data_IF_149390184990
#
_entry.id   IF_149390184990
#
_cell.length_a   1.000
_cell.length_b   1.000
_cell.length_c   1.000
_cell.angle_alpha   90.00
_cell.angle_beta   90.00
_cell.angle_gamma   90.00
#
_symmetry.space_group_name_H-M   'P 1'
#
loop_
_entity.id
_entity.type
_entity.pdbx_description
1 polymer ?
#
# COMPACT_ATOMS: atom_id res chain seq x y z
N UNK A 1 -9.23 7.76 -29.67
CA UNK A 1 -9.38 8.59 -28.63
C UNK A 1 -8.22 7.79 -27.89
N UNK A 2 -6.98 8.32 -27.85
CA UNK A 2 -6.20 7.63 -26.88
C UNK A 2 -6.80 8.82 -25.34
N UNK A 3 -6.95 8.33 -24.65
CA UNK A 3 -7.02 8.79 -23.19
C UNK A 3 -6.09 9.06 -22.51
N UNK A 4 -5.25 10.45 -22.66
CA UNK A 4 -4.58 11.11 -21.94
C UNK A 4 -4.47 10.59 -20.25
N UNK A 5 -3.98 9.83 -19.71
CA UNK A 5 -4.16 9.45 -18.43
C UNK A 5 -3.93 10.65 -17.59
N UNK A 6 -5.13 11.36 -17.01
CA UNK A 6 -5.54 12.06 -16.21
C UNK A 6 -4.71 11.59 -14.52
N UNK A 7 -3.51 12.21 -14.47
CA UNK A 7 -2.84 11.82 -12.76
C UNK A 7 -3.86 12.51 -11.91
N UNK A 8 -4.18 12.09 -10.68
CA UNK A 8 -4.53 12.24 -9.82
C UNK A 8 -3.81 13.07 -8.69
N UNK A 9 -2.98 13.95 -8.13
CA UNK A 9 -2.11 14.73 -7.98
C UNK A 9 -2.63 14.82 -6.06
N UNK A 10 -3.64 14.64 -6.33
CA UNK A 10 -4.56 14.59 -4.61
C UNK A 10 -4.53 13.61 -4.02
N UNK A 11 -4.17 11.93 -4.44
CA UNK A 11 -4.32 10.50 -4.62
C UNK A 11 -2.55 10.57 -4.09
N UNK A 12 -1.69 11.33 -4.81
CA UNK A 12 0.13 10.87 -4.39
C UNK A 12 -0.03 12.28 -3.45
N UNK A 13 -0.69 13.21 -2.85
CA UNK A 13 -0.86 13.79 -1.25
C UNK A 13 -1.29 12.96 -0.27
N UNK A 14 -2.31 12.27 -0.67
CA UNK A 14 -3.10 11.28 0.72
C UNK A 14 -2.40 9.94 0.82
N UNK A 15 -1.31 9.46 -0.28
CA UNK A 15 -0.48 8.84 0.08
C UNK A 15 0.77 9.03 0.86
N UNK A 16 1.04 10.09 0.42
CA UNK A 16 2.06 10.17 1.30
C UNK A 16 1.96 10.62 3.08
N UNK A 17 0.37 11.24 3.34
CA UNK A 17 0.06 11.65 4.21
C UNK A 17 -0.19 10.57 5.01
N UNK A 18 -0.76 9.65 4.45
CA UNK A 18 -1.09 7.95 4.50
C UNK A 18 0.72 7.47 5.64
N UNK A 19 1.77 7.38 5.00
CA UNK A 19 2.96 7.10 4.78
C UNK A 19 3.41 7.82 6.31
N UNK A 20 3.39 9.00 6.59
CA UNK A 20 3.43 9.88 7.55
C UNK A 20 2.87 9.13 8.94
N UNK A 21 1.16 9.17 8.37
CA UNK A 21 0.57 8.53 10.01
C UNK A 21 1.56 6.99 10.31
N UNK A 22 1.95 6.00 9.24
CA UNK A 22 2.60 4.78 9.97
C UNK A 22 3.99 5.27 10.31
N UNK A 23 4.61 6.26 10.13
CA UNK A 23 5.70 6.94 10.79
C UNK A 23 5.87 7.27 12.06
N UNK A 24 4.68 8.12 12.06
CA UNK A 24 4.72 8.64 13.77
C UNK A 24 4.21 7.49 14.46
N UNK A 25 3.43 6.90 14.10
CA UNK A 25 3.17 5.52 14.31
C UNK A 25 3.95 4.22 15.08
N UNK A 26 5.28 4.30 13.93
CA UNK A 26 6.46 3.42 14.58
C UNK A 26 7.29 4.38 15.41
N UNK A 27 7.45 5.97 15.16
CA UNK A 27 8.24 6.41 16.19
C UNK A 27 8.08 7.09 17.67
N UNK A 28 6.76 7.81 16.78
CA UNK A 28 6.16 7.82 18.60
C UNK A 28 5.49 7.21 19.38
N UNK A 29 4.97 5.67 19.29
CA UNK A 29 4.02 4.99 19.64
C UNK A 29 4.72 3.52 19.65
N UNK A 30 4.85 2.72 18.58
CA UNK A 30 5.32 0.95 18.47
C UNK A 30 6.66 0.60 18.64
N UNK A 31 7.48 2.04 19.02
CA UNK A 31 9.16 1.44 18.65
C UNK A 31 9.03 1.88 20.60
N UNK A 32 9.02 2.48 21.50
CA UNK A 32 8.99 2.73 22.70
C UNK A 32 7.83 1.57 23.13
N UNK A 33 6.71 1.53 23.20
CA UNK A 33 5.94 0.96 23.39
C UNK A 33 6.20 -0.91 23.53
N UNK A 34 7.19 -1.19 22.39
CA UNK A 34 7.82 -2.33 22.18
C UNK A 34 9.05 -2.51 22.61
N UNK A 35 9.30 -2.06 23.31
CA UNK A 35 10.99 -1.61 24.00
C UNK A 35 12.04 -1.92 22.69
N UNK A 36 12.14 -1.27 21.72
CA UNK A 36 12.61 -1.02 20.33
C UNK A 36 13.77 0.21 20.97
N UNK A 37 13.06 1.24 21.96
CA UNK A 37 14.15 2.06 22.27
C UNK A 37 13.32 3.16 23.52
N UNK A 38 14.29 3.37 24.12
CA UNK A 38 13.81 4.12 25.37
C UNK A 38 13.24 5.31 25.34
N UNK A 39 13.27 5.98 24.26
CA UNK A 39 12.86 7.53 24.12
C UNK A 39 11.40 7.41 23.79
N UNK A 40 10.99 8.05 25.05
CA UNK A 40 9.26 7.84 25.45
C UNK A 40 8.56 9.47 24.64
N UNK A 41 7.50 8.89 24.52
CA UNK A 41 6.30 9.15 23.96
C UNK A 41 4.83 9.75 24.36
N UNK A 42 4.87 9.67 25.55
CA UNK A 42 3.77 9.44 26.59
C UNK A 42 2.34 10.08 25.99
N UNK A 43 2.60 11.19 25.89
CA UNK A 43 1.80 12.31 25.60
C UNK A 43 1.01 11.79 24.06
N UNK A 44 2.23 11.48 23.31
CA UNK A 44 1.93 11.61 21.92
C UNK A 44 1.20 10.21 21.26
N UNK A 45 1.60 9.18 22.20
CA UNK A 45 1.45 7.69 21.90
C UNK A 45 -0.45 7.85 22.21
N UNK A 46 -0.98 8.53 22.60
CA UNK A 46 -2.26 8.51 22.59
C UNK A 46 -3.22 8.94 21.12
N UNK A 47 -2.38 9.89 20.69
CA UNK A 47 -3.26 9.52 19.29
C UNK A 47 -2.16 8.97 18.17
N UNK A 48 -0.64 8.81 18.17
CA UNK A 48 0.03 8.48 17.54
C UNK A 48 -0.14 6.78 17.75
N UNK A 49 -0.73 5.86 18.52
CA UNK A 49 -1.14 4.71 18.31
C UNK A 49 -1.83 4.47 16.81
N UNK A 50 -3.04 5.22 16.83
CA UNK A 50 -3.50 5.10 15.63
C UNK A 50 -3.57 5.24 13.92
N UNK A 51 -2.13 5.55 14.10
CA UNK A 51 -1.50 5.92 12.66
C UNK A 51 -0.93 4.83 12.22
N UNK A 52 -1.43 3.36 12.68
CA UNK A 52 -1.30 2.19 11.34
C UNK A 52 -2.70 2.79 10.56
N UNK A 53 -3.65 2.92 10.94
CA UNK A 53 -5.07 3.31 10.07
C UNK A 53 -4.30 3.94 8.75
N UNK A 54 -3.40 4.32 8.39
CA UNK A 54 -2.80 4.74 7.45
C UNK A 54 -2.76 3.95 6.52
N UNK A 55 -2.24 2.54 6.64
CA UNK A 55 -2.25 1.40 6.48
C UNK A 55 -3.85 1.08 5.16
N UNK A 56 -5.12 1.30 5.93
CA UNK A 56 -6.52 0.95 5.91
C UNK A 56 -5.95 2.21 4.47
N UNK A 57 -6.06 3.23 4.43
CA UNK A 57 -6.15 4.04 3.72
C UNK A 57 -5.43 4.16 2.02
N UNK A 58 -4.13 3.45 2.66
CA UNK A 58 -2.84 3.04 1.34
C UNK A 58 -3.96 1.40 1.14
N UNK A 59 -4.63 0.76 1.00
CA UNK A 59 -5.12 -0.66 0.48
C UNK A 59 -6.35 0.44 -0.31
N UNK A 60 -6.87 1.15 0.37
CA UNK A 60 -8.28 1.80 -0.30
C UNK A 60 -7.91 2.47 -1.21
N UNK A 61 -6.84 3.54 -1.74
CA UNK A 61 -6.04 4.41 -2.51
C UNK A 61 -5.51 3.19 -3.30
N UNK A 62 -4.96 2.00 -2.79
CA UNK A 62 -4.15 1.07 -4.18
C UNK A 62 -5.51 0.43 -4.88
N UNK A 63 -6.42 0.06 -4.58
CA UNK A 63 -8.13 -0.53 -4.74
C UNK A 63 -8.22 0.48 -6.00
N UNK A 64 -8.53 1.92 -5.80
CA UNK A 64 -8.49 2.79 -6.68
C UNK A 64 -7.34 2.92 -7.61
N UNK A 65 -6.49 3.02 -8.08
CA UNK A 65 -5.30 3.74 -8.78
C UNK A 65 -5.22 2.54 -9.35
N UNK A 66 -4.64 1.09 -8.83
CA UNK A 66 -4.74 -0.33 -9.37
C UNK A 66 -5.28 -0.76 -10.33
N UNK A 67 -6.69 -0.57 -10.34
CA UNK A 67 -7.99 -0.67 -11.16
C UNK A 67 -7.91 0.22 -12.42
N UNK A 68 -7.63 1.94 -11.66
CA UNK A 68 -7.56 2.77 -12.65
C UNK A 68 -6.89 2.74 -13.45
N UNK A 69 -4.95 2.34 -13.53
CA UNK A 69 -3.88 2.16 -14.30
C UNK A 69 -3.73 0.58 -14.95
N UNK A 70 -4.57 -0.21 -14.60
CA UNK A 70 -5.08 -1.69 -15.22
C UNK A 70 -5.82 -1.32 -16.06
N UNK A 71 -6.91 -0.93 -16.50
CA UNK A 71 -7.96 -0.60 -17.05
C UNK A 71 -7.51 -0.18 -18.63
N UNK A 72 -7.98 -1.07 -19.48
CA UNK A 72 -7.11 -1.31 -20.74
C UNK A 72 -5.91 -1.99 -21.49
N UNK A 73 -5.12 -2.38 -20.23
CA UNK A 73 -3.83 -2.92 -20.46
C UNK A 73 -3.66 -4.40 -20.18
N UNK A 74 -3.08 -4.84 -21.34
CA UNK A 74 -2.39 -6.41 -21.45
C UNK A 74 -2.01 -7.22 -20.06
N UNK A 75 -2.27 -8.58 -19.76
CA UNK A 75 -1.54 -9.13 -18.73
C UNK A 75 -0.05 -8.08 -18.82
N UNK A 76 0.31 -8.91 -19.94
CA UNK A 76 1.92 -7.94 -19.84
C UNK A 76 2.17 -7.19 -19.08
N UNK A 77 1.09 -5.80 -19.81
CA UNK A 77 1.92 -4.20 -19.21
C UNK A 77 1.55 -4.00 -17.92
N UNK A 78 0.73 -4.89 -17.64
CA UNK A 78 0.33 -4.29 -15.99
C UNK A 78 1.62 -5.66 -15.41
N UNK A 79 1.89 -6.58 -15.39
CA UNK A 79 2.89 -7.01 -15.00
C UNK A 79 4.25 -6.46 -15.20
N UNK A 80 4.80 -5.73 -15.68
CA UNK A 80 5.52 -5.06 -15.98
C UNK A 80 5.69 -3.37 -15.54
N UNK A 81 4.32 -3.12 -15.44
CA UNK A 81 4.14 -1.43 -14.86
C UNK A 81 4.34 -1.66 -13.19
N UNK A 82 4.08 -2.95 -12.48
CA UNK A 82 4.00 -3.14 -11.11
C UNK A 82 5.77 -3.05 -10.87
N UNK A 83 6.19 -4.47 -11.85
CA UNK A 83 7.57 -4.88 -11.28
C UNK A 83 8.68 -3.72 -11.65
N UNK A 84 8.35 -2.70 -12.80
CA UNK A 84 9.20 -1.55 -12.52
C UNK A 84 8.93 -0.88 -11.47
N UNK A 85 7.58 -0.81 -11.13
CA UNK A 85 7.24 0.19 -9.62
C UNK A 85 8.02 -0.24 -8.30
N UNK A 86 7.65 -1.33 -8.33
CA UNK A 86 8.07 -1.96 -6.76
C UNK A 86 9.81 -2.47 -6.42
N UNK A 87 10.47 -3.57 -7.62
CA UNK A 87 11.38 -4.25 -7.29
C UNK A 87 12.73 -3.22 -7.20
N UNK A 88 13.09 -2.26 -7.68
CA UNK A 88 14.07 -1.19 -7.71
C UNK A 88 14.05 -0.77 -6.43
N UNK A 89 13.21 -0.28 -5.92
CA UNK A 89 13.04 0.79 -4.52
C UNK A 89 13.09 -0.62 -3.27
N UNK A 90 12.48 -1.48 -3.62
CA UNK A 90 11.82 -2.64 -2.73
C UNK A 90 13.90 -3.21 -2.34
N UNK A 91 14.11 -3.75 -3.52
CA UNK A 91 15.86 -4.14 -3.05
C UNK A 91 16.25 -3.54 -2.40
N UNK A 92 16.59 -2.02 -2.33
CA UNK A 92 17.27 -0.72 -2.28
C UNK A 92 17.08 -0.48 -0.97
N UNK A 93 15.45 -0.52 -0.51
CA UNK A 93 14.84 -0.83 1.13
C UNK A 93 15.39 -2.07 1.84
N UNK A 94 15.21 -3.28 1.27
CA UNK A 94 15.29 -4.49 1.25
C UNK A 94 17.83 -4.34 2.16
N UNK A 95 18.14 -3.92 1.11
CA UNK A 95 19.55 -4.29 1.91
C UNK A 95 20.27 -2.84 2.34
N UNK A 96 19.48 -1.90 2.45
CA UNK A 96 19.67 -0.73 3.54
C UNK A 96 19.60 -1.21 4.79
N UNK A 97 17.97 -1.69 4.99
CA UNK A 97 17.88 -2.45 6.18
C UNK A 97 18.47 -3.29 6.64
N UNK A 98 18.81 -4.36 6.42
CA UNK A 98 19.55 -5.65 6.37
C UNK A 98 21.03 -4.72 6.39
N UNK A 99 21.86 -4.07 6.17
CA UNK A 99 22.78 -3.27 6.49
C UNK A 99 23.05 -2.72 7.80
N UNK A 100 22.41 -1.72 7.63
CA UNK A 100 21.74 -1.17 8.61
C UNK A 100 21.40 -1.82 10.18
N UNK A 101 20.53 -3.20 10.03
CA UNK A 101 20.34 -3.93 10.99
C UNK A 101 22.03 -4.43 11.44
N UNK A 102 22.52 -5.20 10.70
CA UNK A 102 23.69 -5.70 10.72
C UNK A 102 24.93 -4.78 11.34
N UNK A 103 25.44 -3.69 11.31
CA UNK A 103 26.39 -2.98 10.99
C UNK A 103 25.98 -2.06 12.38
N UNK A 104 24.62 -1.38 12.60
CA UNK A 104 23.91 -0.39 13.75
C UNK A 104 23.30 -1.30 15.07
N UNK A 105 22.37 -2.26 14.51
CA UNK A 105 21.51 -2.53 15.11
C UNK A 105 21.18 -3.30 16.35
N UNK A 106 23.18 -3.38 16.60
CA UNK A 106 23.38 -4.35 18.24
C UNK A 106 22.52 -5.45 18.95
N UNK A 107 22.07 -6.33 18.19
CA UNK A 107 21.20 -7.49 18.24
C UNK A 107 19.28 -7.06 18.54
N UNK A 108 18.84 -5.51 18.24
CA UNK A 108 17.87 -4.96 18.66
C UNK A 108 16.66 -5.97 17.05
N UNK A 109 17.51 -6.40 15.98
CA UNK A 109 16.91 -6.91 15.35
C UNK A 109 17.57 -8.16 14.95
N UNK A 110 17.55 -9.16 14.06
CA UNK A 110 18.47 -10.47 13.51
C UNK A 110 17.93 -10.28 12.39
N UNK A 111 18.98 -10.35 11.27
CA UNK A 111 18.89 -10.56 9.71
C UNK A 111 20.03 -11.76 9.90
N UNK A 112 19.16 -13.15 8.96
CA UNK A 112 19.69 -13.87 8.43
C UNK A 112 20.00 -13.65 6.76
N UNK A 113 20.84 -14.49 6.09
CA UNK A 113 20.64 -14.66 4.58
C UNK A 113 19.91 -15.43 3.87
N UNK A 114 19.26 -16.51 4.64
CA UNK A 114 17.85 -17.05 3.63
C UNK A 114 16.87 -16.16 4.17
N UNK A 115 16.52 -15.07 5.07
CA UNK A 115 15.98 -14.66 5.13
C UNK A 115 15.96 -13.41 4.02
N UNK A 116 16.74 -12.94 4.51
CA UNK A 116 17.42 -11.96 2.85
C UNK A 116 16.71 -12.08 1.94
N UNK A 117 17.41 -13.71 1.05
CA UNK A 117 17.41 -14.42 0.07
C UNK A 117 15.77 -14.78 -0.45
N UNK A 118 15.13 -15.13 0.63
CA UNK A 118 13.58 -15.01 0.51
C UNK A 118 12.70 -13.54 0.44
N UNK A 119 13.29 -12.55 1.47
CA UNK A 119 12.65 -11.55 0.68
C UNK A 119 12.61 -10.99 -0.35
N UNK A 120 14.21 -10.98 -0.82
CA UNK A 120 14.39 -10.57 -2.64
C UNK A 120 13.52 -11.08 -3.65
N UNK A 121 12.50 -11.73 -3.17
CA UNK A 121 11.26 -11.88 -3.95
C UNK A 121 10.01 -11.67 -4.18
N UNK A 122 9.82 -11.09 -2.67
CA UNK A 122 8.39 -10.62 -2.02
C UNK A 122 7.34 -11.71 -2.14
N UNK A 123 8.00 -12.92 -1.73
CA UNK A 123 7.49 -14.69 -1.37
C UNK A 123 7.18 -15.09 -0.09
N UNK A 124 8.01 -14.46 0.72
CA UNK A 124 8.91 -14.86 2.05
C UNK A 124 7.44 -15.40 2.78
N UNK A 125 6.32 -15.02 2.75
CA UNK A 125 5.16 -15.36 3.74
C UNK A 125 4.86 -17.01 3.17
N UNK A 126 4.69 -16.90 1.48
CA UNK A 126 4.95 -18.15 1.43
C UNK A 126 5.16 -19.41 2.19
N UNK A 127 6.83 -19.75 2.04
CA UNK A 127 7.29 -20.55 3.37
C UNK A 127 7.32 -20.18 4.63
N UNK A 128 6.69 -18.95 4.96
CA UNK A 128 6.42 -18.58 6.53
C UNK A 128 8.27 -18.46 7.17
N UNK A 129 8.33 -17.58 6.16
CA UNK A 129 9.65 -16.85 6.70
C UNK A 129 9.42 -15.57 7.22
N UNK A 130 9.94 -14.73 8.13
CA UNK A 130 9.60 -13.74 8.88
C UNK A 130 10.26 -12.40 7.49
N UNK A 131 9.87 -11.34 7.64
CA UNK A 131 9.59 -10.31 6.98
C UNK A 131 11.35 -9.24 7.40
N UNK A 132 12.39 -9.23 6.63
CA UNK A 132 13.47 -8.27 6.97
C UNK A 132 12.87 -7.23 8.06
N UNK A 133 11.82 -6.42 7.26
CA UNK A 133 11.33 -5.34 8.09
C UNK A 133 9.77 -5.37 7.86
N UNK A 134 9.37 -5.29 9.33
CA UNK A 134 7.80 -5.10 9.87
C UNK A 134 7.08 -4.92 9.06
N UNK A 135 7.42 -3.91 8.13
CA UNK A 135 6.25 -3.04 6.94
C UNK A 135 6.20 -4.01 5.72
N UNK A 136 7.19 -4.53 5.93
CA UNK A 136 7.05 -5.64 4.52
C UNK A 136 5.83 -6.47 4.04
N UNK A 137 5.47 -6.96 5.06
CA UNK A 137 3.47 -7.61 5.23
C UNK A 137 2.71 -6.90 4.08
N UNK A 138 2.59 -6.08 4.41
CA UNK A 138 1.86 -4.85 3.39
C UNK A 138 2.27 -4.87 2.00
N UNK A 139 3.20 -5.45 1.74
CA UNK A 139 4.00 -5.56 0.03
C UNK A 139 3.23 -6.95 -0.28
N UNK A 140 3.36 -8.20 0.83
CA UNK A 140 2.56 -9.39 0.61
C UNK A 140 1.27 -9.01 0.45
N UNK A 141 0.70 -8.72 1.30
CA UNK A 141 -1.10 -7.90 0.65
C UNK A 141 -1.18 -7.55 -0.40
N UNK A 142 -0.44 -6.55 -1.09
CA UNK A 142 -0.10 -5.50 -2.53
C UNK A 142 -0.16 -6.61 -3.55
N UNK A 143 0.50 -7.62 -3.43
CA UNK A 143 1.20 -9.00 -4.57
C UNK A 143 -0.03 -9.57 -4.60
N UNK A 144 -0.97 -10.14 -3.54
CA UNK A 144 -1.77 -11.23 -3.60
C UNK A 144 -3.37 -10.34 -4.62
N UNK A 145 -3.40 -9.29 -3.80
CA UNK A 145 -4.35 -8.18 -4.90
C UNK A 145 -3.76 -7.73 -6.22
N UNK A 146 -2.33 -7.23 -6.08
CA UNK A 146 -1.93 -7.65 -7.90
C UNK A 146 -1.92 -8.82 -8.85
N UNK A 147 -2.33 -9.84 -8.33
CA UNK A 147 -2.58 -11.40 -8.96
C UNK A 147 -4.02 -11.26 -9.37
N UNK A 148 -5.11 -10.76 -8.44
CA UNK A 148 -6.33 -11.13 -8.82
C UNK A 148 -6.92 -9.81 -9.49
N UNK A 149 -5.92 -8.79 -9.75
CA UNK A 149 -5.97 -7.83 -11.28
C UNK A 149 -5.30 -8.06 -12.59
N UNK A 150 -4.34 -8.83 -12.08
CA UNK A 150 -3.93 -9.55 -13.05
C UNK A 150 -4.59 -10.45 -13.96
N UNK A 151 -5.46 -11.64 -13.18
CA UNK A 151 -6.47 -12.51 -13.61
C UNK A 151 -7.19 -11.36 -14.29
N UNK A 152 -7.88 -10.62 -13.54
CA UNK A 152 -8.91 -9.25 -14.78
C UNK A 152 -8.58 -8.74 -16.07
N UNK A 153 -7.40 -9.25 -15.96
CA UNK A 153 -6.42 -8.25 -16.67
C UNK A 153 -6.39 -9.42 -18.57
N UNK A 154 -6.41 -10.81 -18.05
CA UNK A 154 -6.69 -11.52 -18.99
C UNK A 154 -7.63 -11.61 -19.13
N UNK A 155 -8.87 -11.52 -18.91
CA UNK A 155 -10.37 -12.06 -18.89
C UNK A 155 -10.38 -10.70 -19.57
N UNK A 156 -10.55 -9.22 -19.81
CA UNK A 156 -10.84 -8.19 -20.13
C UNK A 156 -11.51 -7.42 -19.19
N UNK A 157 -11.11 -6.21 -19.23
CA UNK A 157 -11.80 -5.14 -18.31
C UNK A 157 -12.99 -4.74 -18.85
N UNK A 158 -14.11 -4.99 -18.30
CA UNK A 158 -15.51 -4.39 -18.76
C UNK A 158 -16.33 -4.04 -17.84
N UNK A 159 -17.20 -2.77 -18.25
CA UNK A 159 -17.41 -2.65 -16.77
C UNK A 159 -19.13 -3.68 -15.83
N UNK A 160 -19.10 -4.99 -16.68
CA UNK A 160 -20.01 -5.72 -16.13
C UNK A 160 -18.86 -6.75 -15.81
N UNK A 161 -17.87 -7.14 -16.34
CA UNK A 161 -16.88 -8.32 -15.49
C UNK A 161 -16.22 -7.40 -13.86
N UNK A 162 -15.88 -6.69 -13.85
CA UNK A 162 -15.63 -5.50 -12.57
C UNK A 162 -16.50 -5.78 -11.52
N UNK A 163 -17.74 -5.23 -12.30
CA UNK A 163 -18.42 -5.10 -11.02
C UNK A 163 -18.87 -7.05 -10.59
N UNK A 164 -19.05 -7.77 -11.24
CA UNK A 164 -19.36 -9.04 -11.18
C UNK A 164 -17.90 -9.65 -10.15
N UNK A 165 -16.93 -9.45 -10.88
CA UNK A 165 -15.85 -9.20 -9.67
C UNK A 165 -15.81 -8.55 -8.53
N UNK A 166 -16.19 -7.68 -8.03
CA UNK A 166 -16.07 -6.90 -6.77
C UNK A 166 -17.44 -7.48 -6.01
N UNK A 167 -18.58 -7.90 -6.41
CA UNK A 167 -19.31 -8.81 -6.05
C UNK A 167 -18.95 -10.37 -5.02
N UNK A 168 -18.47 -11.23 -6.46
CA UNK A 168 -17.78 -12.33 -6.52
C UNK A 168 -16.65 -12.17 -4.64
N UNK A 169 -15.79 -11.16 -4.81
CA UNK A 169 -14.89 -11.35 -4.10
C UNK A 169 -15.44 -10.92 -3.04
N UNK A 170 -16.34 -10.22 -2.81
CA UNK A 170 -16.64 -9.37 -1.23
C UNK A 170 -17.89 -10.50 -0.78
N UNK A 171 -18.60 -11.59 -1.77
CA UNK A 171 -19.11 -12.86 -1.28
C UNK A 171 -18.40 -13.63 -0.43
N UNK A 172 -17.18 -14.18 -1.80
CA UNK A 172 -15.98 -14.72 -1.25
C UNK A 172 -15.38 -14.27 0.48
N UNK A 173 -15.29 -12.73 0.32
CA UNK A 173 -14.60 -12.62 1.36
C UNK A 173 -15.18 -12.92 2.82
N UNK A 174 -16.75 -12.68 2.54
CA UNK A 174 -17.96 -13.09 3.89
C UNK A 174 -17.86 -14.67 4.04
N UNK A 175 -17.89 -15.24 2.83
CA UNK A 175 -17.84 -16.69 3.04
C UNK A 175 -16.40 -17.54 3.93
N UNK A 176 -15.15 -16.93 3.76
CA UNK A 176 -14.15 -17.01 4.65
C UNK A 176 -14.12 -16.74 5.89
N UNK A 177 -14.88 -15.58 5.99
CA UNK A 177 -14.98 -14.67 7.48
C UNK A 177 -16.28 -15.72 8.23
N UNK A 178 -16.44 -15.93 7.60
CA UNK A 178 -17.99 -17.07 8.26
C UNK A 178 -17.37 -18.39 8.40
N UNK A 179 -16.24 -18.98 8.09
CA UNK A 179 -15.70 -20.03 8.27
C UNK A 179 -16.45 -21.25 6.94
N UNK A 180 -17.00 -21.08 6.63
CA UNK A 180 -17.55 -21.32 5.28
C UNK A 180 -16.39 -21.91 4.38
N UNK A 181 -15.50 -21.45 4.04
CA UNK A 181 -14.54 -22.08 3.25
C UNK A 181 -13.80 -22.09 3.95
N UNK A 182 -12.39 -23.18 3.70
CA UNK A 182 -11.06 -23.35 4.21
C UNK A 182 -10.29 -21.85 4.65
N UNK A 183 -9.72 -21.90 5.65
CA UNK A 183 -9.13 -20.84 6.01
C UNK A 183 -7.18 -20.65 4.67
N UNK A 184 -7.12 -21.81 4.27
CA UNK A 184 -6.14 -21.85 3.03
C UNK A 184 -6.77 -20.89 1.91
N UNK A 185 -8.15 -21.05 2.13
CA UNK A 185 -8.83 -19.89 0.56
C UNK A 185 -8.43 -18.09 0.71
N UNK A 186 -7.92 -17.66 1.95
CA UNK A 186 -7.47 -16.53 2.54
C UNK A 186 -6.57 -15.97 2.04
N UNK A 187 -5.29 -17.19 1.57
CA UNK A 187 -4.55 -17.11 0.83
C UNK A 187 -4.83 -15.84 -0.94
N UNK A 188 -5.71 -16.39 -0.85
CA UNK A 188 -6.21 -15.59 -2.60
C UNK A 188 -7.03 -14.67 -2.30
N UNK A 189 -8.17 -14.96 -1.29
CA UNK A 189 -9.41 -14.24 -1.19
C UNK A 189 -8.88 -13.17 -0.11
N UNK A 190 -8.20 -12.44 1.00
CA UNK A 190 -7.33 -12.04 1.29
C UNK A 190 -8.35 -11.04 2.45
N UNK A 191 -9.71 -11.72 3.02
CA UNK A 191 -10.37 -11.04 3.75
C UNK A 191 -10.19 -10.72 4.73
N UNK A 192 -9.21 -10.24 5.57
CA UNK A 192 -8.67 -9.38 6.06
C UNK A 192 -8.55 -7.63 5.77
N UNK A 193 -8.52 -7.53 4.53
CA UNK A 193 -8.25 -6.28 4.01
C UNK A 193 -8.68 -6.24 2.76
N UNK A 194 -10.05 -7.04 2.21
CA UNK A 194 -10.12 -6.86 0.69
C UNK A 194 -11.16 -6.18 0.48
N UNK A 195 -11.85 -5.86 2.06
CA UNK A 195 -12.92 -4.60 1.72
C UNK A 195 -12.88 -3.07 1.13
N UNK A 196 -10.83 -3.07 1.76
CA UNK A 196 -10.36 -1.65 1.00
C UNK A 196 -10.48 -1.98 -0.04
N UNK A 197 -9.61 -2.47 -0.92
CA UNK A 197 -8.92 -2.79 -2.49
C UNK A 197 -10.62 -2.83 -2.85
N UNK A 198 -11.96 -3.51 -2.47
CA UNK A 198 -12.83 -3.51 -2.89
C UNK A 198 -13.60 -2.46 -3.35
N UNK A 199 -13.76 -1.67 -2.19
CA UNK A 199 -14.10 -0.20 -2.03
C UNK A 199 -13.17 0.36 -2.99
N UNK A 200 -12.30 1.03 -3.23
CA UNK A 200 -11.45 1.60 -3.66
C UNK A 200 -11.58 1.25 -5.27
N UNK A 201 -11.95 0.27 -5.80
CA UNK A 201 -11.78 -0.37 -6.97
C UNK A 201 -13.51 0.12 -7.24
N UNK A 202 -14.32 -0.17 -6.52
CA UNK A 202 -15.62 0.73 -6.37
C UNK A 202 -16.11 1.53 -7.01
N UNK A 203 -15.02 2.65 -6.21
CA UNK A 203 -14.80 4.23 -6.20
C UNK A 203 -14.50 4.46 -7.06
N UNK A 204 -13.28 3.99 -7.95
CA UNK A 204 -13.27 4.25 -9.13
C UNK A 204 -14.13 3.97 -10.57
N UNK A 205 -14.74 2.90 -10.13
CA UNK A 205 -16.10 2.37 -11.22
C UNK A 205 -17.46 3.90 -10.53
N UNK A 206 -17.50 4.19 -9.75
CA UNK A 206 -17.96 5.48 -9.71
C UNK A 206 -17.34 6.84 -10.53
N UNK A 207 -16.05 6.98 -10.11
CA UNK A 207 -15.14 7.71 -11.00
C UNK A 207 -15.08 7.92 -12.93
N UNK A 208 -15.23 6.78 -13.30
CA UNK A 208 -15.35 6.70 -14.61
C UNK A 208 -16.38 6.50 -15.32
N UNK A 209 -18.06 5.71 -14.39
CA UNK A 209 -18.76 5.65 -15.09
C UNK A 209 -20.21 6.02 -14.49
N UNK A 210 -19.66 6.73 -13.23
CA UNK A 210 -20.75 7.44 -12.53
C UNK A 210 -21.93 6.59 -11.29
N UNK A 211 -22.52 7.27 -10.62
CA UNK A 211 -22.97 6.45 -9.63
C UNK A 211 -24.03 5.63 -9.77
N UNK A 212 -24.14 4.26 -9.19
CA UNK A 212 -25.23 3.42 -9.52
C UNK A 212 -25.62 2.69 -8.38
N UNK A 213 -26.80 1.79 -8.26
CA UNK A 213 -27.02 1.38 -7.04
C UNK A 213 -26.55 0.05 -6.68
N UNK A 214 -25.64 -0.59 -7.31
CA UNK A 214 -24.70 -1.42 -7.59
C UNK A 214 -23.21 -1.03 -6.17
N UNK A 215 -22.79 0.56 -6.85
CA UNK A 215 -21.69 1.02 -6.12
C UNK A 215 -22.69 1.83 -5.10
N UNK A 216 -23.51 2.01 -4.89
CA UNK A 216 -24.27 2.72 -3.96
C UNK A 216 -24.18 2.01 -2.54
N UNK A 217 -24.56 0.31 -2.80
CA UNK A 217 -24.48 -0.83 -1.99
C UNK A 217 -23.39 -1.57 -1.60
N UNK A 218 -22.45 -1.58 -2.48
CA UNK A 218 -21.23 -2.18 -2.32
C UNK A 218 -20.46 -1.65 -1.43
N UNK A 219 -20.48 -0.01 -1.09
CA UNK A 219 -19.81 1.01 -0.38
C UNK A 219 -19.85 0.86 0.68
N UNK A 220 -21.21 1.03 1.30
CA UNK A 220 -21.50 0.95 2.19
C UNK A 220 -21.29 -0.38 3.31
N UNK A 221 -21.00 -1.62 2.40
CA UNK A 221 -21.41 -2.64 3.38
C UNK A 221 -19.60 -3.15 2.94
N UNK A 222 -19.00 -2.55 2.18
CA UNK A 222 -17.63 -2.28 2.26
C UNK A 222 -17.02 -1.67 4.07
N UNK A 223 -17.54 -0.56 3.78
CA UNK A 223 -17.28 0.35 4.74
C UNK A 223 -17.65 -0.45 6.66
N UNK A 224 -18.85 -0.70 6.65
CA UNK A 224 -19.17 -2.08 7.38
C UNK A 224 -18.12 -3.18 7.92
N UNK A 225 -18.15 -3.60 6.81
CA UNK A 225 -17.07 -4.89 7.05
C UNK A 225 -15.70 -4.40 7.19
N UNK A 226 -15.07 -2.91 7.10
CA UNK A 226 -13.85 -2.62 7.39
C UNK A 226 -14.05 -2.04 8.48
N UNK A 227 -14.96 -1.39 9.15
CA UNK A 227 -15.10 -1.05 10.83
C UNK A 227 -15.11 -2.06 11.46
N UNK A 228 -15.64 -3.25 11.05
CA UNK A 228 -15.92 -4.60 12.14
C UNK A 228 -14.63 -4.79 11.92
N UNK A 229 -13.36 -5.31 11.17
CA UNK A 229 -12.57 -5.66 11.08
C UNK A 229 -11.56 -4.73 11.51
N UNK A 230 -11.68 -3.26 11.73
CA UNK A 230 -10.76 -2.37 11.94
C UNK A 230 -10.48 -2.87 13.86
N UNK A 231 -11.82 -2.82 13.97
CA UNK A 231 -11.68 -3.10 15.70
C UNK A 231 -11.44 -4.19 15.92
N UNK A 232 -12.05 -5.48 15.36
CA UNK A 232 -11.09 -6.85 16.00
C UNK A 232 -9.58 -6.41 15.60
N UNK A 233 -9.24 -6.48 14.73
CA UNK A 233 -7.82 -6.13 14.44
C UNK A 233 -7.12 -5.23 15.45
N UNK A 234 -7.52 -3.85 16.29
CA UNK A 234 -7.23 -3.24 16.94
C UNK A 234 -7.15 -3.65 18.33
N UNK A 235 -7.73 -5.02 18.99
CA UNK A 235 -7.21 -5.30 19.75
C UNK A 235 -6.65 -6.54 19.85
N UNK A 236 -6.03 -6.82 18.69
CA UNK A 236 -4.86 -7.93 18.41
C UNK A 236 -3.52 -7.29 18.52
N UNK A 237 -3.21 -5.77 18.12
CA UNK A 237 -2.60 -4.21 18.12
C UNK A 237 -2.75 -4.10 19.51
N UNK A 238 -3.33 -4.24 20.40
CA UNK A 238 -4.02 -3.67 22.32
C UNK A 238 -3.22 -4.70 23.05
N UNK A 239 -3.28 -5.87 22.35
CA UNK A 239 -2.59 -7.02 23.20
C UNK A 239 -1.16 -6.88 23.25
N UNK A 240 -1.03 -6.47 21.21
CA UNK A 240 0.18 -6.99 21.31
C UNK A 240 1.33 -5.73 22.40
N UNK A 241 0.63 -4.25 22.41
CA UNK A 241 1.29 -3.03 23.10
C UNK A 241 0.73 -3.47 24.25
N UNK A 242 -0.24 -3.86 25.02
CA UNK A 242 -0.38 -3.91 26.26
C UNK A 242 -1.34 -2.57 26.44
N UNK A 243 -2.24 -2.12 25.06
CA UNK A 243 -2.76 -0.72 25.29
C UNK A 243 -4.17 -1.26 24.81
N UNK A 244 -5.27 -0.32 25.11
CA UNK A 244 -6.59 -0.24 24.60
C UNK A 244 -6.94 0.65 23.49
N UNK A 245 -7.32 0.34 22.25
CA UNK A 245 -7.83 1.07 21.43
C UNK A 245 -9.70 1.87 21.48
N UNK A 246 -9.86 2.83 21.63
CA UNK A 246 -11.20 3.43 21.65
C UNK A 246 -11.92 3.09 20.30
N UNK A 247 -12.60 1.91 20.04
CA UNK A 247 -13.36 1.87 18.75
C UNK A 247 -14.50 2.94 18.22
N UNK A 248 -14.67 4.02 19.24
CA UNK A 248 -15.29 5.20 18.31
C UNK A 248 -14.13 5.97 17.68
N UNK A 249 -13.07 6.08 18.01
CA UNK A 249 -12.19 6.69 17.14
C UNK A 249 -12.21 5.94 16.00
N UNK A 250 -11.34 4.47 16.34
CA UNK A 250 -11.05 3.18 15.15
C UNK A 250 -12.42 3.60 13.93
N UNK A 251 -13.68 3.76 14.37
CA UNK A 251 -15.09 4.04 13.64
C UNK A 251 -14.81 5.56 13.04
N UNK A 252 -14.85 6.87 13.52
CA UNK A 252 -14.18 7.75 13.30
C UNK A 252 -13.24 7.74 12.09
N UNK A 253 -12.16 7.35 12.55
CA UNK A 253 -10.98 7.58 11.47
C UNK A 253 -11.24 6.52 10.09
N UNK A 254 -12.37 5.63 10.55
CA UNK A 254 -12.02 4.55 8.86
C UNK A 254 -13.33 5.01 8.52
N UNK A 255 -14.51 5.57 8.41
CA UNK A 255 -15.52 6.87 7.84
C UNK A 255 -14.53 7.56 7.35
N UNK A 256 -13.68 8.20 8.14
CA UNK A 256 -13.02 9.99 7.28
C UNK A 256 -12.39 9.05 5.99
N UNK A 257 -11.85 7.96 6.02
CA UNK A 257 -11.11 7.08 5.06
C UNK A 257 -11.83 7.05 3.65
N UNK A 258 -12.84 6.53 4.08
CA UNK A 258 -13.97 6.43 2.93
C UNK A 258 -14.46 7.62 2.88
N UNK A 259 -15.03 8.42 3.31
CA UNK A 259 -15.58 9.82 3.04
C UNK A 259 -14.35 10.40 2.12
N UNK A 260 -13.59 10.55 2.26
CA UNK A 260 -12.57 11.41 1.65
C UNK A 260 -11.63 10.78 0.65
N UNK A 261 -12.17 9.61 0.31
CA UNK A 261 -12.01 8.59 -0.89
C UNK A 261 -12.89 9.01 -2.01
N UNK A 262 -14.26 8.93 -1.15
CA UNK A 262 -15.21 9.08 -1.85
C UNK A 262 -15.83 10.70 -2.42
N UNK A 263 -14.82 11.69 -1.61
CA UNK A 263 -14.67 13.06 -2.19
C UNK A 263 -13.86 13.03 -3.62
N UNK A 264 -12.74 12.15 -3.75
CA UNK A 264 -11.82 11.98 -4.88
C UNK A 264 -12.50 11.28 -5.86
N UNK A 265 -13.56 10.66 -5.34
CA UNK A 265 -14.46 9.65 -6.72
C UNK A 265 -15.17 10.73 -7.23
N UNK A 266 -16.11 11.73 -6.58
CA UNK A 266 -16.94 12.99 -6.85
C UNK A 266 -16.16 13.93 -7.71
N UNK A 267 -14.49 13.77 -7.37
CA UNK A 267 -13.86 14.93 -8.26
C UNK A 267 -13.91 16.00 -7.56
N UNK A 268 -14.74 16.09 -6.24
CA UNK A 268 -14.62 17.56 -5.43
C UNK A 268 -13.42 18.12 -4.69
N UNK A 269 -11.96 17.11 -4.97
CA UNK A 269 -10.84 17.81 -4.00
C UNK A 269 -9.68 17.61 -5.31
N UNK A 270 -10.39 18.54 -6.69
CA UNK A 270 -9.67 18.78 -7.98
C UNK A 270 -8.76 20.32 -7.51
N UNK A 271 -9.26 21.01 -6.63
CA UNK A 271 -9.06 22.33 -6.63
C UNK A 271 -7.63 22.15 -5.43
N UNK A 272 -7.38 20.92 -4.76
CA UNK A 272 -6.75 20.91 -4.08
C UNK A 272 -5.21 20.05 -4.58
N UNK A 273 -5.52 19.49 -5.72
CA UNK A 273 -4.88 18.68 -6.92
C UNK A 273 -3.43 19.93 -7.24
N UNK A 274 -2.39 19.80 -6.78
CA UNK A 274 -1.13 20.42 -6.96
C UNK A 274 -0.16 20.21 -8.01
N UNK A 275 0.22 20.21 -8.90
CA UNK A 275 1.48 19.68 -9.52
C UNK A 275 2.90 19.12 -8.63
N UNK A 276 3.10 19.92 -7.69
CA UNK A 276 4.12 19.33 -6.35
C UNK A 276 3.56 17.84 -5.73
N UNK A 277 2.27 17.95 -5.63
CA UNK A 277 1.87 16.46 -4.87
C UNK A 277 2.51 15.06 -5.76
N UNK A 278 3.01 15.55 -7.14
CA UNK A 278 3.80 14.16 -7.93
C UNK A 278 5.17 13.88 -6.65
N UNK A 279 5.70 14.85 -6.22
CA UNK A 279 6.70 14.84 -5.43
C UNK A 279 6.40 13.56 -4.20
N UNK A 280 4.94 14.38 -3.68
CA UNK A 280 4.87 13.14 -2.62
C UNK A 280 4.63 11.89 -2.67
N UNK A 281 3.60 11.84 -3.61
CA UNK A 281 3.85 10.50 -4.07
C UNK A 281 5.05 9.40 -4.65
N UNK A 282 5.93 9.93 -4.97
CA UNK A 282 6.83 9.57 -5.63
C UNK A 282 8.03 9.01 -4.27
N UNK A 283 7.75 10.13 -3.43
CA UNK A 283 8.57 9.32 -2.18
C UNK A 283 7.86 8.55 -1.38
N UNK A 284 6.46 8.33 -1.46
CA UNK A 284 5.58 7.73 -0.21
C UNK A 284 6.13 6.18 -0.21
N UNK A 285 6.86 5.51 -1.70
CA UNK A 285 7.33 3.97 -1.37
C UNK A 285 8.34 3.91 -1.03
N UNK A 286 9.32 4.57 -1.42
CA UNK A 286 10.89 4.47 -0.82
C UNK A 286 11.07 4.97 0.81
N UNK A 287 10.29 6.14 1.38
CA UNK A 287 9.78 6.12 2.62
C UNK A 287 9.02 5.10 3.45
N UNK A 288 8.08 4.71 2.61
CA UNK A 288 7.27 3.37 3.72
C UNK A 288 8.83 2.40 3.86
N UNK A 289 9.66 1.89 3.06
CA UNK A 289 10.72 0.51 3.08
C UNK A 289 11.35 0.98 4.11
N UNK A 290 12.00 2.17 4.17
CA UNK A 290 12.74 2.78 4.79
C UNK A 290 12.83 3.11 6.38
N UNK A 291 11.62 3.42 6.89
CA UNK A 291 11.20 4.21 7.79
C UNK A 291 11.23 3.57 9.34
N UNK A 292 10.51 2.04 9.30
CA UNK A 292 10.47 1.06 10.81
C UNK A 292 11.90 0.73 11.29
N UNK A 293 12.58 -0.62 10.47
CA UNK A 293 13.51 -0.76 11.36
C UNK A 293 14.55 -0.21 11.36
N UNK A 294 15.51 0.61 10.12
CA UNK A 294 16.23 1.98 10.62
C UNK A 294 15.76 2.95 10.96
N UNK A 295 14.37 3.39 11.29
CA UNK A 295 13.99 4.44 12.66
C UNK A 295 14.31 4.29 13.89
N UNK A 296 14.19 2.86 14.21
CA UNK A 296 14.05 2.52 15.27
C UNK A 296 15.52 1.95 15.90
N UNK A 297 16.33 1.59 14.75
CA UNK A 297 18.12 1.51 14.88
C UNK A 297 18.33 2.87 15.33
N UNK A 298 18.05 3.58 14.62
CA UNK A 298 18.84 5.29 14.84
C UNK A 298 17.96 5.91 15.93
N UNK A 299 17.01 5.63 16.49
CA UNK A 299 16.29 6.15 17.73
C UNK A 299 16.85 5.51 18.75
N UNK A 300 17.17 3.93 19.09
CA UNK A 300 18.04 3.86 19.70
C UNK A 300 19.71 4.19 19.99
N UNK A 301 19.76 3.95 18.77
CA UNK A 301 21.36 4.92 18.76
C UNK A 301 21.55 6.20 19.17
N UNK A 302 20.51 6.78 18.81
CA UNK A 302 21.13 8.42 18.93
C UNK A 302 20.33 8.66 20.48
N UNK A 303 19.48 7.70 21.15
CA UNK A 303 18.94 8.18 22.50
C UNK A 303 19.74 8.68 23.42
N UNK A 304 18.99 9.87 24.46
CA UNK A 304 19.92 11.05 24.43
C UNK A 304 20.90 11.56 24.26
N UNK A 305 21.14 11.69 23.03
CA UNK A 305 22.10 12.50 22.27
C UNK A 305 21.32 13.90 22.10
N UNK A 306 20.42 14.61 21.84
CA UNK A 306 19.72 15.77 21.37
C UNK A 306 18.36 15.76 22.44
N UNK A 307 17.53 16.37 22.16
CA UNK A 307 16.06 16.37 22.44
C UNK A 307 15.31 15.43 21.76
N UNK A 308 14.13 14.43 22.01
CA UNK A 308 13.50 13.79 21.54
C UNK A 308 12.52 14.01 20.38
N UNK A 309 12.18 15.17 20.44
CA UNK A 309 11.49 16.18 19.38
C UNK A 309 12.41 16.37 18.76
N UNK A 310 13.78 16.95 18.49
CA UNK A 310 14.39 17.28 17.85
C UNK A 310 14.96 15.68 16.82
N UNK A 311 15.04 15.21 17.60
CA UNK A 311 15.82 13.64 16.74
C UNK A 311 14.58 12.93 16.07
N UNK A 312 13.24 12.99 16.40
CA UNK A 312 12.07 12.50 15.62
C UNK A 312 11.96 13.11 14.40
N UNK A 313 12.06 14.60 14.24
CA UNK A 313 12.14 15.55 13.12
C UNK A 313 13.17 15.33 12.41
N UNK A 314 14.04 15.62 12.59
CA UNK A 314 15.62 15.36 12.55
C UNK A 314 15.41 13.77 11.75
N UNK A 315 15.52 12.87 12.27
CA UNK A 315 14.93 11.57 11.22
C UNK A 315 13.36 11.75 10.56
N UNK A 316 12.61 11.86 10.93
CA UNK A 316 11.64 12.12 9.44
C UNK A 316 11.96 12.65 8.33
N UNK A 317 13.20 13.83 8.49
CA UNK A 317 13.85 14.33 7.51
C UNK A 317 15.06 13.82 6.87
N UNK A 318 15.74 12.92 7.66
CA UNK A 318 16.76 12.03 7.01
C UNK A 318 16.17 11.10 6.26
N UNK A 319 15.10 10.55 6.70
CA UNK A 319 14.05 9.46 6.08
C UNK A 319 13.80 9.92 4.48
N UNK A 320 12.67 11.28 4.53
CA UNK A 320 12.64 11.47 3.22
C UNK A 320 13.76 12.02 2.38
N UNK A 321 14.56 12.07 2.90
CA UNK A 321 15.87 12.64 2.28
C UNK A 321 16.35 11.27 1.95
N UNK A 322 16.47 10.44 2.51
CA UNK A 322 16.75 8.59 2.19
C UNK A 322 15.97 8.40 0.69
N UNK A 323 14.67 8.44 1.12
CA UNK A 323 13.67 8.54 -0.18
C UNK A 323 13.72 8.92 -1.49
N UNK A 324 13.82 10.18 -1.46
CA UNK A 324 14.45 11.22 -2.13
C UNK A 324 15.69 10.80 -3.21
N UNK A 325 16.78 9.76 -2.22
CA UNK A 325 17.68 9.61 -3.05
C UNK A 325 17.55 8.31 -4.18
N UNK A 326 16.78 7.27 -3.13
CA UNK A 326 16.69 6.04 -3.67
C UNK A 326 15.28 6.09 -4.94
N UNK A 327 14.55 7.82 -4.53
CA UNK A 327 13.63 7.92 -5.97
C UNK A 327 14.38 8.50 -7.00
N UNK A 328 15.67 9.18 -6.91
CA UNK A 328 16.31 10.32 -7.64
C UNK A 328 17.48 8.81 -8.55
N UNK A 329 18.15 8.28 -7.76
CA UNK A 329 19.21 7.44 -7.91
C UNK A 329 18.69 6.21 -8.30
N UNK A 330 18.01 5.69 -8.17
CA UNK A 330 17.05 4.29 -8.36
C UNK A 330 15.86 4.23 -8.88
N UNK A 331 14.83 4.53 -8.87
CA UNK A 331 13.85 4.36 -9.47
C UNK A 331 13.63 5.12 -11.02
N UNK A 332 14.11 6.31 -10.58
CA UNK A 332 14.27 7.06 -12.03
C UNK A 332 15.00 6.89 -13.09
N UNK A 333 16.38 6.13 -12.82
CA UNK A 333 17.32 5.71 -14.26
C UNK A 333 16.83 4.31 -14.47
N UNK A 334 16.27 3.33 -13.31
CA UNK A 334 16.25 1.82 -13.59
C UNK A 334 14.88 1.75 -13.80
N UNK A 335 13.71 2.33 -14.14
CA UNK A 335 12.14 2.40 -14.72
C UNK A 335 12.49 2.58 -16.01
N UNK A 336 12.61 3.51 -16.91
CA UNK A 336 12.80 3.23 -17.83
C UNK A 336 13.81 2.22 -19.16
N UNK A 337 14.57 1.59 -18.28
CA UNK A 337 15.57 0.53 -18.86
C UNK A 337 14.80 -1.08 -18.66
N UNK A 338 14.37 -1.27 -17.40
CA UNK A 338 13.40 -2.21 -16.83
C UNK A 338 12.29 -2.55 -18.05
N UNK A 339 11.97 -1.14 -18.21
CA UNK A 339 10.40 -1.40 -18.62
C UNK A 339 11.03 -1.51 -20.08
N UNK A 340 11.71 -1.04 -21.02
CA UNK A 340 12.30 -1.48 -22.32
C UNK A 340 12.90 -2.59 -22.07
N UNK A 341 13.54 -3.07 -21.40
CA UNK A 341 14.52 -4.91 -21.56
C UNK A 341 12.91 -5.80 -21.05
N UNK A 342 11.86 -5.47 -20.88
CA UNK A 342 10.36 -5.93 -20.37
C UNK A 342 9.35 -6.26 -21.37
N UNK A 343 9.63 -5.11 -22.41
CA UNK A 343 8.61 -4.95 -23.69
C UNK A 343 9.30 -4.95 -24.69
N UNK A 344 10.64 -5.40 -25.01
CA UNK A 344 11.38 -5.92 -26.28
C UNK A 344 10.89 -7.37 -26.69
N UNK A 345 10.05 -7.86 -26.66
CA UNK A 345 9.62 -9.31 -26.73
C UNK A 345 7.84 -9.05 -27.22
N UNK A 346 7.66 -7.95 -27.61
CA UNK A 346 6.10 -8.15 -28.14
C UNK A 346 6.38 -8.37 -30.24
N UNK A 347 6.05 -9.37 -30.51
CA UNK A 347 6.08 -9.04 -31.85
C UNK A 347 5.32 -8.38 -32.32
N UNK A 348 5.41 -7.47 -33.45
CA UNK A 348 4.63 -6.17 -33.86
C UNK A 348 3.53 -7.08 -34.72
N UNK A 349 2.53 -6.77 -34.16
CA UNK A 349 1.05 -7.37 -34.98
C UNK A 349 0.98 -6.38 -35.98
N UNK A 350 0.92 -7.07 -37.22
CA UNK A 350 0.82 -6.40 -38.31
C UNK A 350 -0.12 -6.01 -38.22
N UNK A 351 -0.99 -5.33 -38.25
CA UNK A 351 -1.70 -4.27 -38.78
C UNK A 351 -2.21 -4.53 -39.87
N UNK A 352 -3.22 -5.66 -40.34
CA UNK A 352 -3.79 -5.99 -41.22
C UNK A 352 -4.93 -4.62 -41.80
N UNK A 353 -4.42 -3.76 -42.73
CA UNK A 353 -5.24 -3.09 -43.05
C UNK A 353 -6.43 -3.95 -43.42
N UNK A 354 -7.45 -3.39 -42.70
CA UNK A 354 -8.59 -3.13 -43.31
C UNK A 354 -8.98 -3.05 -44.30
N UNK A 355 -8.88 -3.91 -45.59
CA UNK A 355 -9.85 -3.10 -46.80
C UNK A 355 -11.10 -2.95 -46.60
N UNK A 356 -11.18 -1.56 -47.45
CA UNK A 356 -11.94 -1.16 -48.12
C UNK A 356 -13.42 -1.79 -48.34
N UNK A 357 -14.77 -1.42 -48.38
CA UNK A 357 -15.81 -2.38 -49.12
C UNK A 357 -15.70 -1.83 -50.24
N UNK A 358 -15.61 -1.90 -51.11
CA UNK A 358 -15.99 -1.71 -52.85
C UNK A 358 -16.92 -2.78 -53.49
N UNK A 359 -18.31 -2.55 -53.56
CA UNK A 359 -18.33 -3.57 -54.93
C UNK A 359 -19.71 -3.79 -53.91
#
# INVERSE_FOLDING_TARGET
MRVKSERLYEIDGLRLLAALFVVLFHYLFSGWANGKTNVTFVAESAWAKYGYLGVDLFFLISGFVVLMSAWGRTPRQFVVSRVVRLYPAYWVGLAVTAVVTVTLGQKLFSVTLPQVLANLTMFQAVPNIDNVDVVYWTLWAEMRFYFLILALTFIGMTKGRVMAALWGWLALTFLVQFGILPGKADLIVQSEFSHYFIAGMALFMFYRFGLNWQIALLVPICLGNAVYRAIGFSESVGNRYSVTYSPVIITAVVVLIFLVMTFVALRVTRPLARPGMVAAGALTYPLYLLHAHVGFILLARLEGTVNKYVLVVGLILVMLGAAYLVHRFVERPLAPRIKRLLSKREPVESKQPVGSPTG
#
